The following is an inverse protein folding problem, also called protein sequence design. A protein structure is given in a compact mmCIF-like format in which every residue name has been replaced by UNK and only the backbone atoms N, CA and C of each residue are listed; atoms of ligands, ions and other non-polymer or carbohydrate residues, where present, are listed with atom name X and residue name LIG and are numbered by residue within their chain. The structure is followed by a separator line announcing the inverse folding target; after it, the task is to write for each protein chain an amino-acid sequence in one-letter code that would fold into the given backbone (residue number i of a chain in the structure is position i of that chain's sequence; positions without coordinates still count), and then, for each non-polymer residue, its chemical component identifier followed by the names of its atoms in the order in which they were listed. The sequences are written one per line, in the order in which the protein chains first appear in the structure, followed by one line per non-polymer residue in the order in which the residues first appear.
data_IF_410814368970
#
_entry.id   IF_410814368970
#
_cell.length_a   1.000
_cell.length_b   1.000
_cell.length_c   1.000
_cell.angle_alpha   90.00
_cell.angle_beta   90.00
_cell.angle_gamma   90.00
#
_symmetry.space_group_name_H-M   'P 1'
#
loop_
_entity.id
_entity.type
_entity.pdbx_description
1 polymer ?
#
# COMPACT_ATOMS: atom_id res chain seq x y z
N UNK A 1 -37.78 -13.32 39.44
CA UNK A 1 -37.56 -12.02 39.07
C UNK A 1 -35.51 -11.93 38.95
N UNK A 2 -34.96 -12.46 37.89
CA UNK A 2 -33.49 -12.54 37.29
C UNK A 2 -33.23 -11.91 36.21
N UNK A 3 -32.84 -10.54 36.76
CA UNK A 3 -32.40 -9.86 35.59
C UNK A 3 -31.36 -10.03 34.39
N UNK A 4 -31.39 -10.01 33.28
CA UNK A 4 -30.46 -9.54 32.37
C UNK A 4 -29.12 -10.07 31.73
N UNK A 5 -29.66 -11.05 31.03
CA UNK A 5 -27.59 -10.91 29.86
C UNK A 5 -28.25 -9.74 29.16
N UNK A 6 -27.09 -8.93 29.28
CA UNK A 6 -26.79 -8.10 28.56
C UNK A 6 -26.19 -8.27 27.30
N UNK A 7 -27.07 -8.79 26.08
CA UNK A 7 -26.25 -8.57 24.73
C UNK A 7 -25.87 -7.65 24.44
N UNK A 8 -24.19 -7.83 24.29
CA UNK A 8 -23.40 -6.74 23.78
C UNK A 8 -24.13 -6.74 21.98
N UNK A 9 -24.78 -5.52 21.84
CA UNK A 9 -24.77 -4.86 20.28
C UNK A 9 -23.62 -4.38 19.93
N UNK A 10 -23.23 -4.92 18.25
CA UNK A 10 -23.28 -4.46 17.20
C UNK A 10 -22.21 -3.68 17.44
N UNK A 11 -20.51 -4.22 17.00
CA UNK A 11 -19.70 -4.14 16.41
C UNK A 11 -20.17 -3.70 14.72
N UNK A 12 -20.64 -2.26 14.75
CA UNK A 12 -20.79 -1.56 13.03
C UNK A 12 -19.62 -1.94 12.28
N UNK A 13 -19.78 -2.62 10.93
CA UNK A 13 -18.86 -3.31 10.21
C UNK A 13 -18.48 -2.38 9.33
N UNK A 14 -16.61 -2.17 8.82
CA UNK A 14 -16.07 -1.00 8.08
C UNK A 14 -17.00 -0.84 6.94
N UNK A 15 -18.02 -2.00 6.31
CA UNK A 15 -18.41 -1.59 4.94
C UNK A 15 -19.61 0.06 5.53
N UNK A 16 -20.00 0.15 6.55
CA UNK A 16 -20.65 1.04 7.06
C UNK A 16 -20.19 2.79 6.55
N UNK A 17 -18.73 2.83 6.05
CA UNK A 17 -18.02 4.14 6.19
C UNK A 17 -17.85 4.64 4.79
N UNK A 18 -18.29 3.60 3.89
CA UNK A 18 -18.03 4.48 2.55
C UNK A 18 -18.94 5.36 2.00
N UNK A 19 -18.94 6.83 1.91
CA UNK A 19 -19.58 7.62 0.93
C UNK A 19 -18.78 8.94 0.50
N UNK A 20 -18.04 8.17 -0.55
CA UNK A 20 -16.92 9.25 -1.05
C UNK A 20 -18.33 10.65 -2.06
N UNK A 21 -19.64 9.89 -2.43
CA UNK A 21 -20.40 10.54 -2.92
C UNK A 21 -20.95 11.95 -2.14
N UNK A 22 -20.64 11.73 -0.45
CA UNK A 22 -20.92 13.09 0.17
C UNK A 22 -19.54 14.07 0.04
N UNK A 23 -18.87 13.98 -0.73
CA UNK A 23 -17.72 15.13 -1.03
C UNK A 23 -17.95 15.47 -2.48
N UNK A 24 -18.30 14.63 -3.57
CA UNK A 24 -18.99 15.20 -5.02
C UNK A 24 -19.28 13.92 -5.89
N UNK A 25 -19.59 14.19 -6.87
CA UNK A 25 -19.78 12.76 -7.83
C UNK A 25 -18.26 12.94 -8.40
N UNK A 26 -17.90 11.25 -8.76
CA UNK A 26 -17.20 10.96 -9.36
C UNK A 26 -17.61 10.50 -10.49
N UNK A 27 -16.95 9.99 -11.63
CA UNK A 27 -16.94 9.13 -12.74
C UNK A 27 -15.60 8.88 -13.33
N UNK A 28 -15.82 8.10 -14.61
CA UNK A 28 -14.57 7.89 -15.36
C UNK A 28 -14.92 9.14 -16.61
N UNK A 29 -14.15 10.30 -16.65
CA UNK A 29 -14.60 11.02 -17.60
C UNK A 29 -14.19 10.99 -18.93
N UNK A 30 -12.59 10.20 -18.88
CA UNK A 30 -11.42 10.83 -19.85
C UNK A 30 -11.10 8.80 -20.08
N UNK A 31 -10.77 8.83 -21.43
CA UNK A 31 -10.23 7.75 -22.52
C UNK A 31 -9.19 7.70 -22.42
N UNK A 32 -7.95 6.99 -23.19
CA UNK A 32 -7.02 7.15 -23.94
C UNK A 32 -7.43 5.62 -24.92
N UNK A 33 -6.42 5.98 -26.08
CA UNK A 33 -6.73 5.39 -27.84
C UNK A 33 -5.35 5.26 -27.42
N UNK A 34 -4.98 3.61 -27.88
CA UNK A 34 -4.33 3.08 -28.52
C UNK A 34 -4.73 2.12 -29.08
N UNK A 35 -3.69 1.60 -30.07
CA UNK A 35 -3.83 0.68 -31.28
C UNK A 35 -5.00 0.28 -32.03
N UNK A 36 -6.45 1.77 -31.59
CA UNK A 36 -7.20 1.85 -31.99
C UNK A 36 -8.08 0.90 -31.37
N UNK A 37 -7.80 0.81 -30.11
CA UNK A 37 -8.59 0.11 -28.87
C UNK A 37 -8.52 1.85 -27.91
N UNK A 38 -9.90 1.84 -27.36
CA UNK A 38 -9.84 2.46 -26.44
C UNK A 38 -9.95 1.98 -25.13
N UNK A 39 -9.63 2.88 -24.28
CA UNK A 39 -9.36 2.23 -22.39
C UNK A 39 -9.89 3.78 -21.56
N UNK A 40 -10.54 2.80 -20.67
CA UNK A 40 -11.15 3.65 -19.65
C UNK A 40 -10.17 4.03 -18.98
N UNK A 41 -10.22 5.53 -18.17
CA UNK A 41 -9.31 6.11 -17.15
C UNK A 41 -9.57 6.04 -15.82
N UNK A 42 -8.45 5.89 -14.72
CA UNK A 42 -9.50 6.12 -13.36
C UNK A 42 -10.45 6.99 -13.04
N UNK A 43 -11.42 6.40 -12.40
CA UNK A 43 -12.36 7.82 -12.18
C UNK A 43 -11.71 8.75 -11.19
N UNK A 44 -12.60 10.20 -11.29
CA UNK A 44 -11.76 11.37 -10.40
C UNK A 44 -13.18 11.67 -10.34
N UNK A 45 -12.87 13.04 -9.27
CA UNK A 45 -13.86 13.90 -8.82
C UNK A 45 -14.35 14.91 -9.74
N UNK A 46 -15.62 15.15 -10.55
CA UNK A 46 -16.13 15.93 -11.60
C UNK A 46 -16.11 17.21 -11.04
N UNK A 47 -15.15 17.74 -9.77
CA UNK A 47 -14.97 18.95 -9.71
C UNK A 47 -14.00 18.76 -8.36
N UNK A 48 -12.91 18.49 -8.68
CA UNK A 48 -12.19 18.12 -7.34
C UNK A 48 -11.40 19.45 -6.47
N UNK A 49 -11.57 19.98 -6.65
CA UNK A 49 -11.42 21.50 -5.98
C UNK A 49 -12.57 21.88 -5.34
N UNK A 50 -14.12 21.51 -5.69
CA UNK A 50 -14.71 21.25 -4.74
C UNK A 50 -15.70 20.19 -3.98
N UNK A 51 -14.68 19.23 -4.12
CA UNK A 51 -14.61 18.04 -3.36
C UNK A 51 -14.00 18.19 -2.34
N UNK A 52 -12.91 18.87 -2.74
CA UNK A 52 -11.57 19.00 -1.96
C UNK A 52 -11.98 20.15 -0.21
N UNK A 53 -12.89 21.00 -0.95
CA UNK A 53 -13.78 22.13 -0.31
C UNK A 53 -14.77 21.35 0.94
N UNK A 54 -15.41 20.37 -0.11
CA UNK A 54 -16.74 19.75 0.77
C UNK A 54 -16.27 19.01 1.84
N UNK A 55 -14.87 18.18 1.51
CA UNK A 55 -14.12 17.11 2.65
C UNK A 55 -13.51 18.24 3.34
N UNK A 56 -12.94 18.73 3.04
CA UNK A 56 -12.66 20.18 4.60
C UNK A 56 -13.05 20.32 5.26
N UNK A 57 -14.84 20.55 4.49
CA UNK A 57 -15.65 21.56 5.54
C UNK A 57 -16.29 20.32 6.27
N UNK A 58 -16.37 19.06 5.30
CA UNK A 58 -16.98 18.15 6.87
C UNK A 58 -16.32 17.61 7.64
N UNK A 59 -14.61 17.44 7.27
CA UNK A 59 -13.73 16.59 8.01
C UNK A 59 -13.18 17.77 8.86
N UNK A 60 -13.40 19.38 9.33
CA UNK A 60 -12.91 20.40 9.78
C UNK A 60 -11.89 19.93 10.79
N UNK A 61 -12.77 19.47 12.17
CA UNK A 61 -12.57 19.04 13.15
C UNK A 61 -10.96 18.83 13.34
N UNK A 62 -11.23 17.74 12.41
CA UNK A 62 -10.25 16.48 12.26
C UNK A 62 -8.95 16.95 11.66
N UNK A 63 -9.11 17.75 10.82
CA UNK A 63 -7.52 18.14 9.81
C UNK A 63 -7.00 19.06 10.52
N UNK A 64 -8.02 19.78 10.94
CA UNK A 64 -7.27 20.79 11.73
C UNK A 64 -6.45 20.73 13.18
N UNK A 65 -6.83 19.13 13.96
CA UNK A 65 -5.94 18.42 14.75
C UNK A 65 -4.57 18.37 14.16
N UNK A 66 -4.46 17.06 13.03
CA UNK A 66 -3.63 16.95 12.32
C UNK A 66 -2.85 17.95 12.06
N UNK A 67 -2.92 18.82 11.50
CA UNK A 67 -2.72 19.92 11.04
C UNK A 67 -1.88 21.06 11.96
N UNK A 68 -2.43 21.04 13.38
CA UNK A 68 -1.99 21.98 14.50
C UNK A 68 -0.78 20.94 15.03
N UNK A 69 -0.79 19.74 14.70
CA UNK A 69 0.11 18.98 15.27
C UNK A 69 1.28 18.53 14.75
N UNK A 70 1.49 18.64 13.06
CA UNK A 70 2.48 18.56 12.31
C UNK A 70 2.72 19.55 11.61
N UNK A 71 2.31 21.06 11.63
CA UNK A 71 2.73 22.42 11.47
C UNK A 71 2.41 22.44 10.08
N UNK A 72 1.45 21.64 9.74
CA UNK A 72 0.81 21.48 8.28
C UNK A 72 0.60 22.86 7.35
N UNK A 73 0.35 22.98 6.16
CA UNK A 73 -0.60 23.75 5.80
C UNK A 73 -1.83 23.64 5.74
N UNK A 74 -2.48 24.44 5.29
CA UNK A 74 -3.84 23.71 5.22
C UNK A 74 -4.25 22.48 3.83
N UNK A 75 -4.66 21.34 4.23
CA UNK A 75 -5.01 20.31 2.94
C UNK A 75 -5.27 21.09 2.03
N UNK A 76 -4.96 20.61 0.89
CA UNK A 76 -4.73 21.15 -0.53
C UNK A 76 -4.48 20.08 -1.78
N UNK A 77 -4.21 20.21 -2.85
CA UNK A 77 -3.82 19.52 -4.03
C UNK A 77 -2.42 18.68 -3.60
N UNK A 78 -1.46 19.28 -2.96
CA UNK A 78 0.01 19.18 -3.04
C UNK A 78 0.31 18.50 -2.11
N UNK A 79 -0.33 18.57 -0.81
CA UNK A 79 0.14 18.10 0.69
C UNK A 79 -1.02 16.81 0.94
N UNK A 80 -2.44 16.39 0.27
CA UNK A 80 -3.05 15.24 0.72
C UNK A 80 -2.58 14.00 1.36
N UNK A 81 -1.64 13.43 0.44
CA UNK A 81 -0.84 12.40 1.53
C UNK A 81 0.08 12.57 2.77
N UNK A 82 0.12 13.78 3.09
CA UNK A 82 1.09 14.26 4.18
C UNK A 82 0.29 14.18 5.72
N UNK A 83 -1.33 14.87 5.43
CA UNK A 83 -2.44 14.47 6.08
C UNK A 83 -2.98 13.25 6.52
N UNK A 84 -2.66 12.52 5.14
CA UNK A 84 -2.78 10.89 5.27
C UNK A 84 -1.64 9.90 6.53
N UNK A 85 -0.70 10.45 6.01
CA UNK A 85 0.68 9.52 7.21
C UNK A 85 0.26 10.31 8.31
N UNK A 86 0.15 11.95 8.60
CA UNK A 86 0.00 12.72 9.78
C UNK A 86 -1.10 12.12 10.65
N UNK A 87 -2.43 11.61 9.84
CA UNK A 87 -3.54 11.49 10.14
C UNK A 87 -2.87 9.74 11.03
N UNK A 88 -2.33 8.84 10.75
CA UNK A 88 -1.98 7.37 11.34
C UNK A 88 -0.80 7.33 12.45
N UNK A 89 -0.12 8.88 12.10
CA UNK A 89 0.88 9.50 13.15
C UNK A 89 0.69 9.86 14.26
N UNK A 90 -0.39 10.46 14.36
CA UNK A 90 -1.07 11.05 15.32
C UNK A 90 -1.70 10.03 16.41
N UNK A 91 -2.03 8.58 15.83
CA UNK A 91 -2.51 7.71 17.26
C UNK A 91 -1.66 6.62 16.99
N UNK A 92 -0.02 6.56 17.13
CA UNK A 92 1.13 5.62 17.33
C UNK A 92 0.60 4.36 15.86
N UNK A 93 -0.05 4.96 14.94
CA UNK A 93 -0.29 3.83 14.03
C UNK A 93 -1.25 2.79 13.92
N UNK A 94 -1.95 2.68 15.44
CA UNK A 94 -2.82 2.14 16.39
C UNK A 94 -4.02 2.81 16.50
N UNK A 95 -4.89 1.44 15.03
CA UNK A 95 -6.40 2.64 15.00
C UNK A 95 -7.49 2.31 15.81
N UNK A 96 -6.72 1.44 17.02
CA UNK A 96 -7.98 0.98 18.06
C UNK A 96 -7.69 1.82 18.97
N UNK A 97 -6.68 2.87 19.01
CA UNK A 97 -6.86 4.08 20.37
C UNK A 97 -7.09 5.09 19.65
N UNK A 98 -7.60 5.07 18.31
CA UNK A 98 -8.33 6.16 17.76
C UNK A 98 -10.11 6.34 18.57
N UNK A 99 -10.03 7.92 19.07
CA UNK A 99 -11.85 7.93 19.22
C UNK A 99 -12.23 7.78 18.07
N UNK A 100 -13.62 6.92 18.30
CA UNK A 100 -14.68 7.02 17.03
C UNK A 100 -14.76 7.65 16.29
N UNK A 101 -15.03 9.07 16.79
CA UNK A 101 -14.86 10.09 15.47
C UNK A 101 -13.41 10.36 14.85
N UNK A 102 -12.80 10.29 15.54
CA UNK A 102 -11.24 10.31 14.76
C UNK A 102 -11.14 9.04 13.79
N UNK A 103 -11.51 7.64 13.91
CA UNK A 103 -11.24 6.67 13.40
C UNK A 103 -12.12 6.71 12.09
N UNK A 104 -13.41 7.53 11.98
CA UNK A 104 -14.37 7.49 11.43
C UNK A 104 -13.64 8.86 10.54
N UNK A 105 -13.42 9.91 10.84
CA UNK A 105 -12.61 10.64 9.89
C UNK A 105 -11.18 10.05 9.38
N UNK A 106 -10.97 9.86 9.74
CA UNK A 106 -9.39 8.66 9.67
C UNK A 106 -9.98 8.30 7.97
N UNK A 107 -10.95 7.30 8.05
CA UNK A 107 -11.68 6.15 7.52
C UNK A 107 -12.05 7.00 5.78
N UNK A 108 -12.66 8.05 6.33
CA UNK A 108 -12.88 9.29 4.92
C UNK A 108 -11.62 10.01 4.86
N UNK A 109 -10.93 10.22 5.30
CA UNK A 109 -9.08 10.91 4.84
C UNK A 109 -9.20 9.97 3.65
N UNK A 110 -9.19 8.42 4.08
CA UNK A 110 -8.26 7.43 2.46
C UNK A 110 -9.02 7.41 1.67
N UNK A 111 -10.24 7.00 2.45
CA UNK A 111 -11.85 7.19 0.89
C UNK A 111 -11.77 8.49 -0.03
N UNK A 112 -11.51 9.55 0.37
CA UNK A 112 -11.33 10.81 -0.31
C UNK A 112 -10.43 10.91 -1.11
N UNK A 113 -8.87 10.49 -0.48
CA UNK A 113 -7.85 10.67 -1.27
C UNK A 113 -7.65 9.32 -2.00
N UNK A 114 -7.96 8.56 -1.98
CA UNK A 114 -8.51 7.09 -2.84
C UNK A 114 -8.69 7.78 -4.21
N UNK A 115 -10.13 8.54 -4.40
CA UNK A 115 -10.49 9.35 -5.84
C UNK A 115 -9.71 10.41 -6.23
N UNK A 116 -9.21 11.19 -5.22
CA UNK A 116 -8.40 12.50 -5.03
C UNK A 116 -7.57 12.03 -6.13
N UNK A 117 -6.62 11.14 -5.76
CA UNK A 117 -5.07 10.79 -6.18
C UNK A 117 -5.29 10.74 -7.98
N UNK A 118 -6.49 9.98 -8.40
CA UNK A 118 -6.44 9.59 -9.06
C UNK A 118 -6.64 10.54 -10.68
N UNK A 119 -6.39 12.14 -9.94
CA UNK A 119 -5.90 12.78 -11.31
C UNK A 119 -4.73 13.07 -11.37
N UNK A 120 -4.35 12.77 -10.50
CA UNK A 120 -2.44 12.38 -11.01
C UNK A 120 -2.35 11.65 -11.53
N UNK A 121 -2.75 10.64 -10.83
CA UNK A 121 -2.35 9.11 -11.77
C UNK A 121 -2.92 8.84 -13.35
N UNK A 122 -4.17 9.92 -13.54
CA UNK A 122 -4.53 9.59 -14.98
C UNK A 122 -3.67 10.50 -16.06
N UNK A 123 -2.65 11.68 -15.34
CA UNK A 123 -2.33 12.24 -15.89
C UNK A 123 -0.55 11.63 -16.31
N UNK A 124 -0.23 10.43 -15.45
CA UNK A 124 0.68 9.75 -15.48
C UNK A 124 0.75 8.64 -16.56
N UNK A 125 -0.19 7.91 -16.54
CA UNK A 125 -1.14 7.11 -17.49
C UNK A 125 -1.32 7.44 -19.31
N UNK A 126 -1.89 8.79 -19.10
CA UNK A 126 -1.74 9.39 -20.39
C UNK A 126 -0.10 9.69 -20.57
N UNK A 127 0.45 10.09 -20.24
CA UNK A 127 2.00 10.10 -20.27
C UNK A 127 3.02 9.07 -21.11
N UNK A 128 2.37 8.09 -20.22
CA UNK A 128 2.62 7.11 -20.29
C UNK A 128 2.43 5.94 -21.62
N UNK A 129 1.26 6.66 -21.78
CA UNK A 129 0.72 6.11 -23.34
C UNK A 129 1.46 6.36 -24.67
N UNK A 130 2.21 8.32 -24.55
CA UNK A 130 2.64 8.23 -25.44
C UNK A 130 4.15 7.68 -25.55
N UNK A 131 4.90 7.23 -24.52
CA UNK A 131 5.86 6.99 -23.92
C UNK A 131 6.23 5.34 -24.17
N UNK A 132 5.51 4.79 -23.93
CA UNK A 132 5.34 3.32 -23.91
C UNK A 132 3.93 2.68 -24.31
N UNK A 133 3.49 2.41 -25.04
CA UNK A 133 2.01 2.09 -25.82
C UNK A 133 1.40 0.54 -25.73
N UNK A 134 2.39 -0.46 -25.40
CA UNK A 134 2.47 -1.42 -25.17
C UNK A 134 2.03 -1.93 -23.65
N UNK A 135 2.93 -1.09 -23.16
CA UNK A 135 2.96 -1.22 -21.39
C UNK A 135 1.74 -1.05 -20.98
N UNK A 136 1.46 0.51 -21.53
CA UNK A 136 -0.05 1.15 -21.47
C UNK A 136 -1.08 0.22 -21.45
N UNK A 137 -1.05 -0.36 -22.65
CA UNK A 137 -2.22 -1.72 -22.94
C UNK A 137 -2.18 -2.41 -21.92
N UNK A 138 -1.25 -3.06 -21.53
CA UNK A 138 -0.96 -3.78 -20.65
C UNK A 138 -1.42 -3.84 -18.85
N UNK A 139 -1.30 -2.53 -18.53
CA UNK A 139 -2.25 -2.15 -17.77
C UNK A 139 -3.36 -1.41 -17.59
N UNK A 140 -3.99 -1.13 -18.95
CA UNK A 140 -5.16 -0.87 -19.04
C UNK A 140 -6.05 -1.67 -19.62
N UNK A 141 -5.52 -2.94 -20.16
CA UNK A 141 -5.96 -4.33 -20.13
C UNK A 141 -6.70 -5.19 -19.34
N UNK A 142 -6.36 -5.69 -18.51
CA UNK A 142 -6.64 -6.23 -17.53
C UNK A 142 -7.86 -5.81 -17.09
N UNK A 143 -8.91 -6.18 -17.81
CA UNK A 143 -10.70 -6.03 -17.40
C UNK A 143 -10.75 -6.57 -16.26
N UNK A 144 -10.61 -5.46 -15.09
CA UNK A 144 -11.70 -5.69 -13.68
C UNK A 144 -11.19 -4.21 -13.30
N UNK A 145 -11.90 -3.21 -13.70
CA UNK A 145 -11.55 -1.93 -12.95
C UNK A 145 -11.69 -1.91 -11.57
N UNK A 146 -10.10 -1.90 -11.14
CA UNK A 146 -9.40 -0.86 -10.41
C UNK A 146 -7.73 -1.09 -10.05
N UNK A 147 -7.02 0.09 -10.30
CA UNK A 147 -5.88 -0.01 -10.14
C UNK A 147 -4.79 -1.38 -10.58
N UNK A 148 -4.07 -0.32 -11.95
CA UNK A 148 -2.73 -0.77 -12.67
C UNK A 148 -2.19 0.68 -12.87
N UNK A 149 -0.77 0.18 -12.53
CA UNK A 149 0.22 1.07 -12.65
C UNK A 149 1.31 1.33 -13.92
N UNK A 150 1.34 2.99 -13.59
CA UNK A 150 2.48 3.56 -14.45
C UNK A 150 3.58 3.03 -14.18
N UNK A 151 4.13 2.96 -13.10
CA UNK A 151 5.55 2.82 -12.46
C UNK A 151 5.82 1.49 -12.34
N UNK A 152 5.46 0.26 -13.03
CA UNK A 152 5.90 -0.77 -13.19
C UNK A 152 6.65 -0.70 -14.78
N UNK A 153 6.24 0.02 -14.80
CA UNK A 153 7.27 -0.11 -16.61
C UNK A 153 8.27 0.43 -17.09
N UNK A 154 8.66 1.67 -16.36
CA UNK A 154 10.44 2.16 -16.41
C UNK A 154 11.02 1.41 -15.52
N UNK A 155 10.53 -0.15 -15.02
CA UNK A 155 11.22 -1.14 -14.41
C UNK A 155 11.59 -2.22 -15.42
N UNK A 156 10.55 -2.18 -16.22
CA UNK A 156 10.55 -3.65 -17.46
C UNK A 156 11.70 -3.71 -18.24
N UNK A 157 12.72 -2.52 -18.70
CA UNK A 157 13.68 -2.36 -19.35
C UNK A 157 15.29 -3.05 -18.63
N UNK A 158 14.84 -2.92 -17.50
CA UNK A 158 15.97 -3.61 -15.93
C UNK A 158 15.53 -4.67 -15.47
N UNK A 159 14.40 -4.92 -15.92
CA UNK A 159 13.83 -6.16 -14.82
C UNK A 159 14.61 -7.62 -15.43
N UNK A 160 16.54 -7.71 -15.58
CA UNK A 160 17.47 -8.54 -15.78
C UNK A 160 18.33 -8.37 -14.60
N UNK A 161 18.22 -7.69 -13.58
CA UNK A 161 19.12 -8.31 -12.45
C UNK A 161 18.38 -8.94 -11.22
N UNK A 162 18.70 -10.35 -11.24
CA UNK A 162 18.49 -11.33 -10.72
C UNK A 162 18.22 -10.96 -9.22
N UNK A 163 17.12 -10.58 -8.54
CA UNK A 163 17.08 -10.68 -7.15
C UNK A 163 17.61 -12.05 -6.23
N UNK A 164 18.54 -11.97 -5.55
CA UNK A 164 18.68 -13.19 -4.50
C UNK A 164 17.91 -13.94 -3.24
N UNK A 165 16.84 -14.72 -4.01
CA UNK A 165 16.45 -14.85 -2.45
C UNK A 165 16.83 -15.36 -1.30
N UNK A 166 17.94 -15.97 -1.14
CA UNK A 166 19.13 -16.53 -0.06
C UNK A 166 19.20 -15.80 0.48
N UNK A 167 20.20 -14.44 -0.30
CA UNK A 167 20.44 -13.26 0.38
C UNK A 167 19.75 -12.03 1.17
N UNK A 168 18.33 -11.59 0.05
CA UNK A 168 17.00 -11.32 0.88
C UNK A 168 16.05 -11.95 2.15
N UNK A 169 16.09 -13.63 2.15
CA UNK A 169 15.43 -14.09 3.29
C UNK A 169 16.86 -13.87 4.20
N UNK A 170 17.86 -14.04 4.50
CA UNK A 170 19.29 -13.57 5.21
C UNK A 170 18.96 -12.12 5.83
N UNK A 171 18.61 -11.25 4.99
CA UNK A 171 18.14 -9.80 5.60
C UNK A 171 16.94 -10.04 6.28
N UNK A 172 16.21 -10.07 5.66
CA UNK A 172 14.86 -10.22 5.97
C UNK A 172 15.00 -10.91 7.76
N UNK A 173 15.19 -12.27 7.89
CA UNK A 173 15.59 -12.59 8.94
C UNK A 173 16.22 -12.34 10.09
N UNK A 174 17.41 -11.55 9.68
CA UNK A 174 18.34 -10.63 10.69
C UNK A 174 17.81 -9.16 11.04
N UNK A 175 16.64 -8.59 10.32
CA UNK A 175 16.68 -7.01 10.61
C UNK A 175 15.09 -7.43 10.99
N UNK A 176 13.92 -8.34 10.31
CA UNK A 176 12.61 -8.01 11.14
C UNK A 176 12.38 -8.02 12.34
N UNK A 177 12.78 -7.85 13.27
CA UNK A 177 12.81 -8.00 14.36
C UNK A 177 13.19 -6.64 15.69
N UNK A 178 14.44 -6.31 14.52
CA UNK A 178 15.46 -4.95 15.35
C UNK A 178 15.84 -4.16 13.62
N UNK A 179 15.32 -3.01 13.41
CA UNK A 179 15.38 -2.20 12.35
C UNK A 179 17.12 -2.40 11.55
N UNK A 180 17.43 -1.56 10.59
CA UNK A 180 18.55 -1.63 9.90
C UNK A 180 19.12 -0.12 10.00
N UNK A 181 18.88 0.74 11.43
CA UNK A 181 19.06 2.51 11.70
C UNK A 181 19.83 2.96 11.22
N UNK A 182 21.37 2.18 11.16
CA UNK A 182 22.49 2.73 10.67
C UNK A 182 22.41 2.82 9.23
N UNK A 183 22.13 1.97 8.46
CA UNK A 183 22.14 2.48 6.83
C UNK A 183 20.92 2.93 6.17
N UNK A 184 20.11 2.67 6.84
CA UNK A 184 18.43 2.92 6.03
C UNK A 184 17.45 4.31 7.67
N UNK A 185 16.92 5.19 7.06
CA UNK A 185 15.99 5.48 7.86
C UNK A 185 15.02 4.75 8.09
N UNK A 186 14.47 4.57 9.46
CA UNK A 186 13.20 4.11 9.72
C UNK A 186 11.73 4.67 10.29
N UNK A 187 11.09 4.39 9.30
CA UNK A 187 9.79 4.52 9.59
C UNK A 187 9.11 4.45 10.47
N UNK A 188 9.03 5.53 11.37
CA UNK A 188 8.43 4.79 13.20
C UNK A 188 7.23 3.78 12.54
N UNK A 189 6.25 4.18 11.62
CA UNK A 189 4.79 3.65 11.23
C UNK A 189 5.00 3.65 9.83
N UNK A 190 4.32 2.26 9.27
CA UNK A 190 4.15 1.76 7.92
C UNK A 190 5.11 1.70 7.49
N UNK A 191 6.75 1.33 7.39
CA UNK A 191 7.91 0.81 7.57
C UNK A 191 7.85 -0.03 6.77
N UNK A 192 6.46 -0.99 6.01
CA UNK A 192 6.64 -2.39 5.33
C UNK A 192 7.34 -2.09 4.22
N UNK A 193 7.00 -0.97 3.04
CA UNK A 193 8.08 -1.04 2.07
C UNK A 193 9.28 -0.60 1.93
N UNK A 194 9.25 0.49 2.91
CA UNK A 194 11.02 0.55 3.44
C UNK A 194 12.13 -1.13 3.51
N UNK A 195 10.82 -1.51 4.41
CA UNK A 195 11.63 -2.77 4.60
C UNK A 195 11.62 -3.40 3.55
N UNK A 196 11.00 -3.68 2.82
CA UNK A 196 10.55 -4.58 1.37
C UNK A 196 11.80 -4.00 0.42
N UNK A 197 12.28 -2.58 0.38
CA UNK A 197 13.03 -2.20 -0.40
C UNK A 197 14.36 -2.64 -0.43
N UNK A 198 14.65 -2.54 1.62
CA UNK A 198 15.75 -3.10 2.01
C UNK A 198 16.18 -4.38 1.71
N UNK A 199 15.41 -5.28 1.98
CA UNK A 199 15.08 -6.74 1.59
C UNK A 199 15.83 -7.04 0.21
N UNK A 200 15.12 -6.36 -1.21
CA UNK A 200 15.28 -6.22 -2.30
C UNK A 200 16.72 -5.82 -2.43
N UNK A 201 17.16 -4.39 -2.20
CA UNK A 201 18.72 -4.34 -1.94
C UNK A 201 19.46 -4.92 -1.67
N UNK A 202 19.37 -5.67 -0.17
CA UNK A 202 20.23 -6.92 0.38
C UNK A 202 20.28 -8.18 -0.99
N UNK A 203 19.16 -8.32 -1.16
CA UNK A 203 18.90 -9.07 -2.51
C UNK A 203 20.19 -8.80 -3.60
N UNK A 204 20.26 -7.79 -3.94
CA UNK A 204 21.37 -7.28 -4.83
C UNK A 204 21.36 -6.51 -6.15
N UNK A 205 19.20 -6.17 -5.95
CA UNK A 205 19.15 -5.42 -7.05
C UNK A 205 19.63 -4.06 -6.85
N UNK A 206 19.76 -3.65 -7.93
CA UNK A 206 20.48 -2.00 -7.51
C UNK A 206 19.65 -1.02 -7.85
N UNK A 207 19.39 -0.29 -7.10
CA UNK A 207 18.48 1.21 -7.05
C UNK A 207 18.84 1.83 -8.55
N UNK A 208 17.72 2.23 -8.83
CA UNK A 208 17.53 3.23 -9.99
C UNK A 208 17.11 4.78 -9.70
N UNK A 209 18.11 5.60 -9.42
CA UNK A 209 18.29 7.16 -8.65
C UNK A 209 18.04 8.07 -9.73
N UNK A 210 17.12 9.18 -9.52
CA UNK A 210 16.63 10.24 -9.96
C UNK A 210 16.30 10.99 -9.03
N UNK A 211 16.07 12.61 -9.12
CA UNK A 211 16.51 13.89 -7.98
C UNK A 211 14.88 14.01 -8.26
N UNK A 212 13.61 13.19 -8.30
CA UNK A 212 12.48 13.35 -8.28
C UNK A 212 11.92 12.10 -7.33
N UNK A 213 11.27 12.04 -6.88
CA UNK A 213 11.28 11.20 -5.90
C UNK A 213 9.79 9.75 -6.28
N UNK A 214 8.66 10.99 -7.22
CA UNK A 214 8.25 10.41 -8.12
C UNK A 214 8.56 8.71 -9.14
N UNK A 215 9.80 9.36 -9.33
CA UNK A 215 10.58 8.04 -10.65
C UNK A 215 11.87 7.38 -9.56
N UNK A 216 11.45 6.45 -10.42
CA UNK A 216 13.02 5.16 -9.94
C UNK A 216 12.15 4.61 -8.87
N UNK A 217 13.33 3.84 -8.36
CA UNK A 217 13.30 3.38 -6.89
C UNK A 217 14.65 3.62 -6.37
N UNK A 218 14.44 3.77 -5.31
CA UNK A 218 16.19 4.55 -4.37
C UNK A 218 15.84 5.29 -3.38
N UNK A 219 17.23 5.15 -2.60
CA UNK A 219 17.02 5.58 -1.50
C UNK A 219 18.42 5.89 -0.97
N UNK A 220 19.01 7.38 -0.97
CA UNK A 220 20.29 8.05 -0.57
C UNK A 220 20.24 8.96 0.70
N UNK A 221 21.36 7.91 1.66
CA UNK A 221 21.40 8.57 3.01
C UNK A 221 22.85 9.31 2.91
N UNK A 222 23.11 10.84 3.11
CA UNK A 222 23.79 11.92 3.06
C UNK A 222 24.24 12.30 4.23
N UNK A 223 25.80 11.86 4.46
CA UNK A 223 26.33 12.37 5.75
C UNK A 223 26.41 13.94 5.68
N UNK A 224 25.87 14.64 6.93
CA UNK A 224 26.14 15.88 7.25
C UNK A 224 26.81 16.20 8.74
N UNK A 225 27.39 17.52 8.88
CA UNK A 225 27.97 17.71 10.06
C UNK A 225 26.68 18.37 11.56
N UNK A 226 25.59 17.80 10.51
CA UNK A 226 24.31 17.98 11.43
C UNK A 226 23.62 16.59 12.03
N UNK A 227 24.21 15.28 10.97
CA UNK A 227 23.68 14.18 11.09
C UNK A 227 23.55 13.83 9.76
N UNK A 228 22.90 11.92 9.59
CA UNK A 228 22.96 12.03 8.20
C UNK A 228 21.17 12.34 7.75
N UNK A 229 21.25 12.84 6.61
CA UNK A 229 19.85 13.05 5.76
C UNK A 229 19.48 11.97 4.75
N UNK A 230 18.57 11.54 5.17
CA UNK A 230 17.56 10.46 4.17
C UNK A 230 17.04 11.24 3.20
N UNK A 231 17.32 10.79 1.89
CA UNK A 231 16.25 10.62 1.16
C UNK A 231 15.78 9.32 0.28
N UNK A 232 14.75 9.48 -0.50
CA UNK A 232 13.97 8.53 -1.30
C UNK A 232 13.00 8.65 -2.09
N UNK A 233 12.35 7.27 -3.12
CA UNK A 233 11.11 7.53 -4.21
C UNK A 233 10.24 7.30 -3.13
N UNK A 234 9.12 7.16 -3.58
CA UNK A 234 7.29 7.17 -3.61
C UNK A 234 7.99 5.08 -3.77
N UNK A 235 8.37 4.94 -4.58
CA UNK A 235 8.42 3.79 -4.62
C UNK A 235 9.33 2.77 -3.55
N UNK A 236 10.03 3.61 -2.96
CA UNK A 236 11.18 2.39 -1.88
C UNK A 236 10.16 2.46 -0.61
N UNK A 237 9.67 3.57 -0.49
CA UNK A 237 8.95 3.37 0.96
C UNK A 237 7.10 3.55 1.07
N UNK A 238 6.56 3.52 -0.02
CA UNK A 238 5.08 3.48 -0.11
C UNK A 238 4.74 2.19 -0.93
N UNK A 239 3.85 1.45 -0.13
CA UNK A 239 3.55 -0.02 0.07
C UNK A 239 2.88 -0.51 -1.59
N UNK A 240 1.61 0.96 -1.80
CA UNK A 240 1.06 1.00 -3.75
C UNK A 240 2.40 0.66 -4.52
N UNK A 241 3.14 2.42 -4.19
CA UNK A 241 3.69 2.50 -5.42
C UNK A 241 4.94 1.12 -5.67
N UNK A 242 5.34 0.76 -4.46
CA UNK A 242 6.57 -0.24 -4.10
C UNK A 242 5.62 -1.44 -5.05
N UNK A 243 4.42 -2.18 -4.76
CA UNK A 243 3.13 -3.10 -5.20
C UNK A 243 3.86 -3.19 -6.79
N UNK A 244 3.29 -1.99 -7.02
CA UNK A 244 3.58 -1.53 -8.42
C UNK A 244 4.37 -1.35 -9.26
N UNK A 245 5.69 -1.01 -8.63
CA UNK A 245 6.51 -0.75 -9.20
C UNK A 245 7.88 -2.66 -9.28
N UNK A 246 7.19 -3.30 -8.68
CA UNK A 246 7.94 -4.66 -8.58
C UNK A 246 7.26 -5.51 -9.74
N UNK A 247 5.83 -5.15 -9.74
CA UNK A 247 4.37 -5.04 -10.41
C UNK A 247 4.05 -7.15 -9.69
N UNK A 248 2.63 -6.99 -10.41
CA UNK A 248 1.37 -7.83 -9.36
C UNK A 248 1.52 -8.96 -10.12
N UNK A 249 2.12 -9.96 -9.82
CA UNK A 249 1.67 -11.49 -10.53
C UNK A 249 0.71 -12.42 -10.35
N UNK A 250 0.38 -12.53 -8.96
CA UNK A 250 -1.36 -12.97 -8.89
C UNK A 250 -1.92 -11.90 -8.15
N UNK A 251 -3.29 -12.03 -8.11
CA UNK A 251 -4.50 -11.18 -7.14
C UNK A 251 -5.59 -12.89 -6.79
N UNK A 252 -5.59 -12.81 -5.80
CA UNK A 252 -6.45 -13.76 -5.19
C UNK A 252 -7.09 -13.53 -3.97
N UNK A 253 -8.35 -13.83 -3.68
CA UNK A 253 -9.78 -13.03 -1.97
C UNK A 253 -9.45 -14.25 -1.41
N UNK A 254 -8.60 -15.50 -1.67
CA UNK A 254 -8.62 -16.91 -1.58
C UNK A 254 -7.36 -17.20 -0.48
N UNK A 255 -7.23 -17.71 0.40
CA UNK A 255 -6.18 -17.52 1.28
C UNK A 255 -5.62 -19.03 1.10
N UNK A 256 -5.95 -19.51 0.83
CA UNK A 256 -5.79 -21.61 0.71
C UNK A 256 -5.34 -21.56 -0.61
N UNK A 257 -5.29 -20.69 -1.47
CA UNK A 257 -5.08 -20.56 -3.42
C UNK A 257 -3.56 -19.51 -3.17
N UNK A 258 -3.97 -18.50 -2.27
CA UNK A 258 -2.67 -17.84 -2.08
C UNK A 258 -1.62 -18.47 -1.93
N UNK A 259 -1.45 -19.25 -0.42
CA UNK A 259 -0.58 -19.34 0.11
C UNK A 259 -0.07 -20.68 -0.64
N UNK A 260 -0.73 -21.42 -1.18
CA UNK A 260 -0.42 -22.91 -1.92
C UNK A 260 0.83 -22.21 -3.26
N UNK A 261 0.64 -20.76 -3.38
CA UNK A 261 1.39 -20.07 -5.09
C UNK A 261 2.46 -19.77 -4.20
N UNK A 262 2.57 -19.17 -3.34
CA UNK A 262 3.86 -18.76 -2.22
C UNK A 262 4.90 -19.70 -2.28
N UNK A 263 6.70 -19.31 -2.98
CA UNK A 263 7.74 -20.07 -2.56
C UNK A 263 8.42 -18.66 -1.10
N UNK A 264 9.39 -19.20 -0.42
CA UNK A 264 10.44 -18.59 0.08
C UNK A 264 11.28 -17.65 -1.00
N UNK A 265 11.18 -16.14 -0.64
CA UNK A 265 11.91 -15.11 -1.39
C UNK A 265 10.28 -14.54 -2.26
N UNK A 266 9.43 -14.97 -1.72
CA UNK A 266 8.21 -13.86 -2.85
C UNK A 266 8.04 -12.84 -1.44
N UNK A 267 7.80 -11.87 -2.40
CA UNK A 267 7.51 -10.45 -1.50
C UNK A 267 6.13 -10.23 -2.26
N UNK A 268 4.98 -10.22 -1.39
CA UNK A 268 3.82 -10.41 -1.11
C UNK A 268 2.90 -9.22 -0.70
N UNK A 269 1.51 -8.92 -1.00
CA UNK A 269 0.84 -7.55 -1.04
C UNK A 269 -0.42 -7.99 -0.46
N UNK A 270 -1.18 -7.05 0.33
CA UNK A 270 -2.14 -6.78 0.94
C UNK A 270 -3.23 -6.34 0.45
N UNK A 271 -4.51 -5.91 0.14
CA UNK A 271 -5.06 -4.90 -0.41
C UNK A 271 -6.49 -5.39 0.80
N UNK A 272 -6.98 -4.46 1.38
CA UNK A 272 -7.23 -4.59 2.53
C UNK A 272 -9.04 -4.33 2.14
N UNK A 273 -8.82 -3.38 1.28
CA UNK A 273 -10.54 -2.93 0.74
C UNK A 273 -11.09 -3.66 -0.70
N UNK A 274 -9.67 -4.37 -1.19
CA UNK A 274 -10.30 -4.76 -2.62
C UNK A 274 -10.20 -3.89 -3.92
N UNK A 275 -10.23 -2.28 -3.06
CA UNK A 275 -9.87 -1.22 -4.52
C UNK A 275 -8.71 -1.64 -5.64
N UNK A 276 -7.98 -2.26 -5.61
CA UNK A 276 -6.43 -2.51 -6.48
C UNK A 276 -5.46 -2.05 -5.42
N UNK A 277 -5.55 -1.19 -4.52
CA UNK A 277 -4.77 -0.69 -3.57
C UNK A 277 -3.97 -1.55 -2.75
N UNK A 278 -2.58 -1.59 -2.66
CA UNK A 278 -1.84 -2.49 -1.84
C UNK A 278 -1.75 -1.79 -0.52
N UNK A 279 -2.73 -1.56 0.21
CA UNK A 279 -2.24 -1.01 1.93
C UNK A 279 -0.84 -1.76 2.59
N UNK A 280 -0.55 -3.39 2.58
CA UNK A 280 0.61 -3.35 3.26
C UNK A 280 1.61 -4.44 2.07
N UNK A 281 2.74 -4.70 2.10
CA UNK A 281 3.60 -5.66 2.20
C UNK A 281 4.42 -6.35 3.03
N UNK A 282 4.56 -7.35 2.39
CA UNK A 282 5.37 -8.38 3.37
C UNK A 282 6.60 -9.00 2.40
N UNK A 283 7.16 -10.07 3.23
CA UNK A 283 8.74 -11.09 2.49
C UNK A 283 8.06 -12.58 3.24
N UNK A 284 8.14 -13.49 2.00
CA UNK A 284 7.78 -14.86 2.67
C UNK A 284 9.06 -15.30 2.85
N UNK A 285 9.38 -15.91 3.82
CA UNK A 285 10.89 -16.45 4.48
C UNK A 285 11.22 -17.80 4.54
N UNK A 286 9.52 -18.48 4.85
CA UNK A 286 9.02 -19.77 4.43
C UNK A 286 7.85 -20.63 4.33
N UNK A 287 7.95 -21.61 3.67
CA UNK A 287 6.47 -22.04 3.65
C UNK A 287 6.46 -23.23 4.25
N UNK A 288 5.46 -23.95 4.54
CA UNK A 288 5.12 -24.90 5.25
C UNK A 288 4.14 -25.85 4.68
N UNK A 289 3.39 -26.71 5.75
CA UNK A 289 2.21 -27.69 5.22
C UNK A 289 0.61 -27.25 5.07
N UNK A 290 -0.28 -27.32 4.33
CA UNK A 290 -1.45 -27.64 4.24
C UNK A 290 -2.26 -28.47 5.77
N UNK A 291 -3.07 -27.74 6.76
CA UNK A 291 -3.35 -27.98 7.56
C UNK A 291 -4.39 -26.89 8.05
N UNK A 292 -5.34 -27.15 8.87
CA UNK A 292 -6.28 -25.98 9.87
C UNK A 292 -5.90 -25.38 11.01
N UNK A 293 -5.52 -24.40 10.36
CA UNK A 293 -5.07 -22.83 11.53
C UNK A 293 -6.37 -21.79 11.54
N UNK A 294 -6.31 -21.56 12.82
CA UNK A 294 -7.46 -20.45 13.13
C UNK A 294 -8.59 -21.11 12.44
N UNK A 295 -8.93 -22.30 12.03
CA UNK A 295 -10.34 -22.27 11.94
C UNK A 295 -10.30 -22.51 10.05
N UNK A 296 -9.23 -22.09 9.73
CA UNK A 296 -9.17 -21.69 7.96
C UNK A 296 -7.94 -22.79 7.59
N UNK A 297 -8.28 -23.38 6.39
CA UNK A 297 -7.34 -24.56 5.53
C UNK A 297 -6.51 -24.10 4.72
N UNK A 298 -4.76 -23.68 4.84
CA UNK A 298 -4.35 -23.24 3.98
C UNK A 298 -2.98 -23.80 4.55
N UNK A 299 -1.94 -23.33 3.24
CA UNK A 299 -0.16 -24.08 3.49
C UNK A 299 0.10 -22.56 4.11
N UNK A 300 0.48 -22.96 5.34
CA UNK A 300 1.65 -22.26 6.23
C UNK A 300 2.46 -21.21 5.77
N UNK A 301 3.19 -20.27 5.72
CA UNK A 301 4.08 -19.48 5.60
C UNK A 301 4.19 -18.40 6.60
N UNK A 302 5.62 -18.24 6.71
CA UNK A 302 6.17 -17.09 7.25
C UNK A 302 6.60 -16.02 6.87
N UNK A 303 6.21 -15.17 7.51
CA UNK A 303 5.95 -13.40 6.71
C UNK A 303 6.70 -12.47 7.75
N UNK A 304 8.05 -12.09 6.78
CA UNK A 304 8.98 -10.80 7.92
C UNK A 304 8.38 -9.52 7.12
N UNK A 305 7.79 -9.05 8.36
CA UNK A 305 7.63 -7.49 8.08
C UNK A 305 7.30 -6.00 8.93
N UNK A 306 7.56 -4.90 9.23
CA UNK A 306 8.22 -3.56 10.05
C UNK A 306 7.02 -2.76 10.50
N UNK A 307 6.09 -2.89 9.69
CA UNK A 307 4.13 -2.41 10.70
C UNK A 307 4.24 -3.15 11.73
N UNK A 308 5.06 -3.51 12.64
CA UNK A 308 4.63 -4.34 13.40
C UNK A 308 5.84 -4.86 14.03
N UNK A 309 7.14 -5.08 13.09
CA UNK A 309 8.30 -5.67 13.90
C UNK A 309 8.50 -7.15 13.60
N UNK A 310 8.23 -8.09 13.00
CA UNK A 310 7.68 -9.28 13.42
C UNK A 310 8.67 -10.67 11.99
N UNK A 311 9.10 -11.69 12.07
CA UNK A 311 9.25 -12.44 11.37
C UNK A 311 8.26 -13.74 11.67
N UNK A 312 7.51 -14.08 12.02
CA UNK A 312 6.49 -14.69 12.17
C UNK A 312 5.22 -15.79 11.33
N UNK A 313 4.93 -17.25 11.67
CA UNK A 313 4.06 -17.87 10.77
C UNK A 313 2.83 -17.31 10.38
N UNK A 314 2.05 -17.14 9.88
CA UNK A 314 0.98 -16.84 10.04
C UNK A 314 -0.13 -17.58 10.55
N UNK A 315 0.03 -19.12 10.78
CA UNK A 315 -0.85 -19.40 12.24
C UNK A 315 -0.19 -18.69 13.54
N UNK A 316 0.34 -17.31 13.81
CA UNK A 316 0.81 -17.20 15.07
C UNK A 316 -0.21 -16.21 14.89
N UNK A 317 -0.62 -16.22 16.65
CA UNK A 317 -1.10 -15.02 16.73
C UNK A 317 -0.97 -13.34 16.36
N UNK A 318 0.29 -13.49 16.66
CA UNK A 318 0.93 -11.79 15.88
C UNK A 318 0.51 -11.51 14.56
N UNK A 319 0.58 -12.60 13.22
CA UNK A 319 0.54 -12.23 11.99
C UNK A 319 -0.28 -11.35 11.30
N UNK A 320 -1.54 -12.47 11.21
CA UNK A 320 -2.95 -11.89 11.04
C UNK A 320 -3.19 -11.65 9.25
N UNK A 321 -2.16 -11.93 8.74
CA UNK A 321 -2.32 -12.31 7.04
C UNK A 321 -3.74 -13.15 7.10
N UNK A 322 -3.82 -13.88 7.75
CA UNK A 322 -5.56 -15.00 7.66
C UNK A 322 -6.42 -14.07 7.50
N UNK A 323 -6.70 -13.16 8.38
CA UNK A 323 -7.87 -12.65 8.33
C UNK A 323 -8.30 -12.12 7.72
N UNK A 324 -7.89 -11.36 6.35
CA UNK A 324 -8.18 -11.07 5.03
C UNK A 324 -8.47 -12.08 4.18
N UNK A 325 -8.86 -13.43 4.81
CA UNK A 325 -9.19 -14.72 3.53
C UNK A 325 -10.79 -14.49 3.34
N UNK A 326 -10.97 -14.40 1.74
CA UNK A 326 -12.23 -13.98 1.65
C UNK A 326 -13.18 -12.20 1.67
N UNK A 327 -14.18 -11.92 1.28
CA UNK A 327 -14.80 -10.76 1.32
C UNK A 327 -13.95 -9.73 0.16
N UNK A 328 -13.74 -8.88 0.44
CA UNK A 328 -13.31 -7.79 -0.33
C UNK A 328 -11.55 -7.46 -0.63
N UNK A 329 -11.16 -7.92 0.26
CA UNK A 329 -9.22 -7.89 -0.03
C UNK A 329 -8.86 -9.06 -0.81
N UNK A 330 -8.03 -8.77 -0.80
CA UNK A 330 -6.70 -9.10 -2.09
C UNK A 330 -5.47 -10.04 -1.53
N UNK A 331 -5.09 -10.79 -1.92
CA UNK A 331 -3.50 -11.30 -1.94
C UNK A 331 -3.27 -11.16 -2.91
N UNK A 332 -1.65 -10.12 -3.28
CA UNK A 332 -0.92 -10.13 -4.06
C UNK A 332 0.25 -11.54 -3.91
N UNK A 333 0.77 -12.10 -5.13
CA UNK A 333 2.10 -11.91 -4.84
C UNK A 333 2.75 -11.26 -5.80
N UNK A 334 3.68 -10.59 -5.38
CA UNK A 334 4.70 -9.48 -6.00
C UNK A 334 5.88 -10.09 -6.50
N UNK A 335 6.93 -9.31 -7.02
CA UNK A 335 8.18 -10.19 -7.68
C UNK A 335 8.45 -10.85 -7.10
N UNK A 336 8.49 -12.17 -8.12
CA UNK A 336 8.87 -13.66 -7.46
C UNK A 336 9.86 -13.91 -7.87
N UNK A 337 10.27 -14.61 -6.56
CA UNK A 337 11.54 -15.61 -6.81
C UNK A 337 11.96 -16.23 -7.49
N UNK A 338 12.47 -16.16 -8.48
CA UNK A 338 12.90 -17.28 -9.64
C UNK A 338 13.95 -18.21 -9.18
#
# INVERSE_FOLDING_TARGET
MIMGATTIKNEESISEFFTPEAYGIYSIKDKVTINNTSYDLLATYNEPQKAMENFKRTNYAYLRKIQKKYDLDELNSENYYDYYYCSLEYYSGNCDEMPVSDKKSYHSLCEFIDIYENNDNNKDIIELCKNDSQLAVSILSNDNNKELDVFASYATTTRSESFNAYKGSQYAQDWATSRNTNYYYSFSRGDCANFMSQILEAGGVKQIVYNDASKGWWHKRTETHLGPIDSHSQSWATAWVFANYQGKYMKTNNLRTFSGKLLPGDFIGLDETGDGDVNHVGFVTHTGTYKTYNGKYYKDFKVAQHTTDYCEWVSAEKNHWEDYDGGKSAYYVLRRSK
#
